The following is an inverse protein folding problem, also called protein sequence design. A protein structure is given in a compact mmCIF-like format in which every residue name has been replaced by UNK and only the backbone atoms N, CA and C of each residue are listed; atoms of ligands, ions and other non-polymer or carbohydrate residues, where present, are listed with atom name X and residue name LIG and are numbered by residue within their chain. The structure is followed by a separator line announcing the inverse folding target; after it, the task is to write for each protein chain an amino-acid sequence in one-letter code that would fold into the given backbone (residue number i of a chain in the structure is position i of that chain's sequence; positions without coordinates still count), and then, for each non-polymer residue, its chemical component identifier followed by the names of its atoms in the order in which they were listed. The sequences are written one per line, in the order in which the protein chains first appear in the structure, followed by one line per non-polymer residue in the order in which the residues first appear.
data_IF_503925617131
#
_entry.id   IF_503925617131
#
_cell.length_a   1.000
_cell.length_b   1.000
_cell.length_c   1.000
_cell.angle_alpha   90.00
_cell.angle_beta   90.00
_cell.angle_gamma   90.00
#
_symmetry.space_group_name_H-M   'P 1'
#
loop_
_entity.id
_entity.type
_entity.pdbx_description
1 polymer ?
#
# COMPACT_ATOMS: atom_id res chain seq x y z
N UNK A 1 -5.81 0.64 -59.40
CA UNK A 1 -6.74 1.25 -58.76
C UNK A 1 -6.82 0.15 -57.36
N UNK A 2 -6.86 -1.39 -57.53
CA UNK A 2 -6.78 -1.76 -56.38
C UNK A 2 -5.37 -1.92 -55.64
N UNK A 3 -4.38 -1.92 -55.55
CA UNK A 3 -3.28 -2.09 -55.12
C UNK A 3 -3.04 -0.22 -54.21
N UNK A 4 -4.03 0.34 -54.55
CA UNK A 4 -3.80 1.87 -53.99
C UNK A 4 -4.90 1.88 -52.80
N UNK A 5 -5.89 1.24 -52.86
CA UNK A 5 -7.14 1.14 -52.01
C UNK A 5 -6.92 -0.30 -50.74
N UNK A 6 -5.61 -0.78 -51.12
CA UNK A 6 -4.73 -2.04 -50.42
C UNK A 6 -3.67 -1.58 -49.08
N UNK A 7 -3.10 -0.26 -49.61
CA UNK A 7 -2.06 0.65 -49.11
C UNK A 7 -3.07 1.60 -48.48
N UNK A 8 -3.73 2.56 -48.75
CA UNK A 8 -4.91 3.03 -48.33
C UNK A 8 -5.60 2.49 -46.57
N UNK A 9 -5.91 1.20 -46.80
CA UNK A 9 -6.29 0.19 -46.03
C UNK A 9 -5.47 0.04 -44.63
N UNK A 10 -4.41 -0.11 -45.13
CA UNK A 10 -3.38 -0.31 -44.18
C UNK A 10 -2.59 0.55 -43.75
N UNK A 11 -2.85 2.00 -44.02
CA UNK A 11 -2.10 3.46 -43.39
C UNK A 11 -3.02 3.88 -42.52
N UNK A 12 -4.67 3.19 -42.56
CA UNK A 12 -5.47 3.61 -41.64
C UNK A 12 -5.69 2.47 -40.17
N UNK A 13 -5.14 1.89 -40.34
CA UNK A 13 -4.96 0.68 -39.26
C UNK A 13 -3.50 1.09 -37.89
N UNK A 14 -2.88 2.03 -38.69
CA UNK A 14 -1.69 2.25 -37.77
C UNK A 14 -2.46 3.63 -36.54
N UNK A 15 -3.38 4.36 -37.36
CA UNK A 15 -3.80 5.75 -36.32
C UNK A 15 -4.75 5.25 -35.17
N UNK A 16 -4.68 3.91 -35.22
CA UNK A 16 -5.50 3.23 -34.30
C UNK A 16 -5.86 3.36 -32.64
N UNK A 17 -4.57 3.55 -31.72
CA UNK A 17 -4.39 3.40 -30.77
C UNK A 17 -4.28 5.03 -30.46
N UNK A 18 -5.22 5.40 -30.20
CA UNK A 18 -4.74 6.94 -28.84
C UNK A 18 -4.69 6.49 -27.36
N UNK A 19 -3.48 6.66 -26.94
CA UNK A 19 -3.80 6.58 -25.35
C UNK A 19 -4.76 7.13 -24.91
N UNK A 20 -5.29 8.19 -25.27
CA UNK A 20 -6.34 9.08 -24.32
C UNK A 20 -7.50 8.25 -24.56
N UNK A 21 -7.74 7.40 -25.73
CA UNK A 21 -8.90 6.63 -25.31
C UNK A 21 -9.22 5.53 -23.99
N UNK A 22 -8.00 4.96 -23.76
CA UNK A 22 -7.88 3.96 -22.41
C UNK A 22 -7.81 4.92 -21.46
N UNK A 23 -7.06 5.69 -21.20
CA UNK A 23 -7.14 6.58 -19.80
C UNK A 23 -7.70 7.27 -19.49
N UNK A 24 -9.58 6.62 -18.96
CA UNK A 24 -10.62 7.36 -18.35
C UNK A 24 -10.10 7.36 -16.78
N UNK A 25 -10.01 8.75 -16.58
CA UNK A 25 -10.10 9.02 -15.36
C UNK A 25 -11.18 8.87 -14.11
N UNK A 26 -11.12 8.08 -13.82
CA UNK A 26 -12.12 7.41 -12.68
C UNK A 26 -12.83 8.38 -12.07
N UNK A 27 -14.32 8.62 -12.36
CA UNK A 27 -15.26 9.36 -11.56
C UNK A 27 -15.30 9.32 -10.45
N UNK A 28 -15.19 10.44 -9.39
CA UNK A 28 -15.19 10.50 -8.20
C UNK A 28 -14.09 10.06 -7.35
N UNK A 29 -13.00 9.99 -8.39
CA UNK A 29 -11.67 9.73 -7.64
C UNK A 29 -11.08 11.06 -7.72
N UNK A 30 -10.29 11.30 -6.46
CA UNK A 30 -9.01 12.99 -6.54
C UNK A 30 -7.64 12.03 -6.95
N UNK A 31 -7.41 12.60 -8.28
CA UNK A 31 -5.93 11.91 -8.60
C UNK A 31 -4.67 12.72 -7.56
N UNK A 32 -3.68 11.71 -7.62
CA UNK A 32 -2.56 12.19 -6.73
C UNK A 32 -2.16 13.38 -6.86
N UNK A 33 -1.94 13.72 -7.92
CA UNK A 33 -1.68 15.39 -8.52
C UNK A 33 -2.61 16.59 -7.99
N UNK A 34 -4.03 16.05 -7.76
CA UNK A 34 -5.19 16.98 -7.37
C UNK A 34 -5.12 17.36 -5.77
N UNK A 35 -4.73 15.84 -5.25
CA UNK A 35 -5.19 15.59 -3.50
C UNK A 35 -4.01 16.87 -2.68
N UNK A 36 -2.28 16.77 -3.40
CA UNK A 36 -1.56 17.40 -2.44
C UNK A 36 -1.54 19.39 -2.41
N UNK A 37 -2.78 19.90 -2.12
CA UNK A 37 -2.63 21.39 -2.61
C UNK A 37 -2.79 22.68 -1.36
N UNK A 38 -3.76 22.00 -0.23
CA UNK A 38 -3.66 22.46 0.67
C UNK A 38 -3.09 22.02 2.00
N UNK A 39 -3.10 22.61 3.29
CA UNK A 39 -2.72 22.51 4.37
C UNK A 39 -3.30 21.27 5.28
N UNK A 40 -4.77 21.06 4.20
CA UNK A 40 -5.47 19.57 5.14
C UNK A 40 -5.59 18.84 4.37
N UNK A 41 -4.66 18.82 3.24
CA UNK A 41 -4.83 17.50 2.61
C UNK A 41 -3.70 16.93 3.04
N UNK A 42 -2.32 18.09 3.57
CA UNK A 42 -1.41 17.18 4.17
C UNK A 42 -1.31 16.93 5.75
N UNK A 43 -2.68 17.15 6.59
CA UNK A 43 -3.16 17.03 7.58
C UNK A 43 -4.01 15.32 7.33
N UNK A 44 -4.69 15.67 6.38
CA UNK A 44 -5.50 14.11 5.96
C UNK A 44 -4.53 13.10 5.35
N UNK A 45 -3.38 13.52 4.73
CA UNK A 45 -2.83 12.49 3.83
C UNK A 45 -1.33 11.88 4.87
N UNK A 46 -0.78 12.52 6.08
CA UNK A 46 -0.36 12.69 7.38
C UNK A 46 -1.30 11.36 7.92
N UNK A 47 -2.66 11.76 8.71
CA UNK A 47 -3.59 10.97 9.73
C UNK A 47 -3.91 9.31 8.84
N UNK A 48 -4.10 9.32 7.39
CA UNK A 48 -3.90 8.30 6.59
C UNK A 48 -2.42 7.11 6.94
N UNK A 49 -1.42 7.71 7.16
CA UNK A 49 -0.30 6.90 7.48
C UNK A 49 -0.81 6.51 8.86
N UNK A 50 -1.14 7.44 9.99
CA UNK A 50 -1.60 6.47 11.27
C UNK A 50 -2.79 5.30 11.27
N UNK A 51 -3.65 5.69 10.31
CA UNK A 51 -4.67 4.61 10.51
C UNK A 51 -4.24 3.16 9.78
N UNK A 52 -2.67 3.35 9.59
CA UNK A 52 -2.26 2.07 9.36
C UNK A 52 -1.77 1.39 10.39
N UNK A 53 -1.68 2.03 11.72
CA UNK A 53 -1.03 1.24 12.88
C UNK A 53 -2.28 0.79 13.17
N UNK A 54 -3.63 0.63 12.69
CA UNK A 54 -4.81 0.27 13.13
C UNK A 54 -5.57 -0.78 12.05
N UNK A 55 -4.86 -1.17 10.97
CA UNK A 55 -5.51 -1.96 9.82
C UNK A 55 -5.62 -2.96 10.31
N UNK A 56 -6.09 -3.88 9.77
CA UNK A 56 -6.34 -5.65 9.80
C UNK A 56 -4.70 -6.15 9.67
N UNK A 57 -4.03 -5.93 8.76
CA UNK A 57 -3.04 -6.66 8.12
C UNK A 57 -1.84 -6.12 9.39
N UNK A 58 -2.07 -4.97 9.99
CA UNK A 58 -1.14 -4.49 10.85
C UNK A 58 -0.97 -5.08 12.68
N UNK A 59 -2.54 -5.10 12.88
CA UNK A 59 -2.57 -5.34 14.03
C UNK A 59 -3.90 -6.48 14.57
N UNK A 60 -4.37 -7.13 13.00
CA UNK A 60 -5.15 -8.43 13.19
C UNK A 60 -4.43 -9.53 13.61
N UNK A 61 -5.42 -10.70 12.86
CA UNK A 61 -4.23 -11.96 12.57
C UNK A 61 -3.42 -12.12 12.10
N UNK A 62 -3.03 -11.19 10.72
CA UNK A 62 -1.61 -11.20 9.79
C UNK A 62 -0.50 -11.22 11.02
N UNK A 63 -0.90 -10.23 12.08
CA UNK A 63 0.06 -9.98 12.80
C UNK A 63 0.23 -10.69 13.89
N UNK A 64 -0.59 -11.33 14.39
CA UNK A 64 -0.95 -12.25 15.51
C UNK A 64 -0.08 -13.51 15.22
N UNK A 65 -0.16 -14.11 14.04
CA UNK A 65 0.61 -15.44 13.48
C UNK A 65 1.84 -15.21 13.24
N UNK A 66 2.46 -13.70 12.55
CA UNK A 66 3.74 -13.59 12.70
C UNK A 66 4.61 -13.52 13.77
N UNK A 67 3.55 -12.80 14.83
CA UNK A 67 4.67 -12.35 16.19
C UNK A 67 4.35 -13.53 17.09
N UNK A 68 3.08 -13.91 16.98
CA UNK A 68 3.02 -14.77 18.17
C UNK A 68 2.98 -16.26 18.44
N UNK A 69 2.17 -16.33 17.40
CA UNK A 69 2.19 -18.24 17.25
C UNK A 69 3.45 -18.52 16.73
N UNK A 70 4.41 -17.81 15.97
CA UNK A 70 5.83 -18.02 15.47
C UNK A 70 6.64 -18.08 16.72
N UNK A 71 6.53 -17.88 17.72
CA UNK A 71 6.86 -17.80 19.32
C UNK A 71 6.63 -19.45 20.13
N UNK A 72 7.87 -19.50 20.90
CA UNK A 72 7.66 -20.44 21.68
C UNK A 72 6.73 -20.59 22.90
N UNK A 73 6.24 -19.15 23.38
CA UNK A 73 5.19 -18.76 24.23
C UNK A 73 3.48 -18.95 24.14
N UNK A 74 3.28 -18.99 22.98
CA UNK A 74 1.56 -18.48 22.05
C UNK A 74 1.32 -20.02 21.70
N UNK A 75 0.20 -20.83 21.52
CA UNK A 75 -0.25 -21.40 20.88
C UNK A 75 -1.46 -21.38 20.51
N UNK A 76 -2.17 -22.12 19.41
CA UNK A 76 -3.64 -21.83 18.71
C UNK A 76 -4.12 -22.38 20.16
N UNK A 77 -4.99 -21.79 20.95
CA UNK A 77 -5.96 -22.47 21.43
C UNK A 77 -7.89 -22.95 21.44
N UNK A 78 -7.46 -22.68 19.99
CA UNK A 78 -8.93 -22.82 19.42
C UNK A 78 -9.25 -24.67 19.33
N UNK A 79 -10.36 -25.01 19.12
CA UNK A 79 -10.23 -26.56 19.01
C UNK A 79 -9.81 -26.78 17.04
N UNK A 80 -9.39 -27.94 17.52
CA UNK A 80 -8.38 -28.89 16.72
C UNK A 80 -8.72 -28.52 14.75
N UNK A 81 -10.28 -28.27 14.47
CA UNK A 81 -10.00 -28.43 13.27
C UNK A 81 -10.55 -26.51 13.15
N UNK A 82 -11.23 -25.97 13.95
CA UNK A 82 -11.02 -24.24 13.47
C UNK A 82 -9.55 -23.70 13.64
N UNK A 83 -9.79 -23.10 12.35
CA UNK A 83 -8.59 -22.08 11.61
C UNK A 83 -7.11 -23.04 11.65
N UNK A 84 -7.36 -24.17 11.38
CA UNK A 84 -5.93 -25.18 11.50
C UNK A 84 -4.31 -24.79 10.54
N UNK A 85 -5.14 -23.85 9.60
CA UNK A 85 -3.80 -23.37 9.25
C UNK A 85 -2.75 -22.35 10.07
N UNK A 86 -3.38 -21.88 11.18
CA UNK A 86 -2.66 -21.64 12.10
C UNK A 86 -1.27 -22.12 12.40
N UNK A 87 -1.55 -23.39 12.19
CA UNK A 87 -0.64 -24.77 12.80
C UNK A 87 0.76 -24.19 12.22
N UNK A 88 0.78 -24.01 11.05
CA UNK A 88 1.86 -23.71 10.16
C UNK A 88 2.88 -22.72 10.62
N UNK A 89 2.22 -21.74 10.82
CA UNK A 89 2.69 -20.72 12.35
C UNK A 89 3.72 -21.57 13.34
N UNK A 90 3.15 -21.78 14.45
CA UNK A 90 3.41 -22.75 15.22
C UNK A 90 5.06 -23.73 14.79
N UNK A 91 4.61 -24.45 13.85
CA UNK A 91 5.60 -25.27 13.30
C UNK A 91 6.55 -24.93 12.28
N UNK A 92 6.36 -24.00 11.92
CA UNK A 92 7.25 -22.73 10.66
C UNK A 92 6.98 -24.01 9.43
N UNK A 93 5.85 -24.68 8.69
CA UNK A 93 5.60 -25.22 7.46
C UNK A 93 4.95 -23.65 6.65
N UNK A 94 4.55 -22.65 7.08
CA UNK A 94 3.96 -21.95 6.03
C UNK A 94 4.89 -21.30 4.93
N UNK A 95 4.35 -20.70 3.85
CA UNK A 95 5.08 -20.27 2.80
C UNK A 95 4.99 -18.49 2.59
N UNK A 96 5.64 -18.23 1.82
CA UNK A 96 5.40 -16.93 1.36
C UNK A 96 3.78 -16.58 1.40
N UNK A 97 3.47 -17.21 0.55
CA UNK A 97 2.14 -16.95 0.33
C UNK A 97 0.76 -17.20 1.10
N UNK A 98 1.19 -17.48 2.43
CA UNK A 98 0.07 -17.74 3.34
C UNK A 98 -0.40 -16.22 3.75
N UNK A 99 -1.27 -16.29 4.14
CA UNK A 99 -2.39 -14.81 4.28
C UNK A 99 -1.84 -13.96 5.90
N UNK A 100 -1.29 -14.85 6.82
CA UNK A 100 -0.30 -14.35 7.67
C UNK A 100 1.06 -13.63 7.33
N UNK A 101 1.55 -14.08 6.42
CA UNK A 101 3.01 -13.07 6.18
C UNK A 101 2.45 -12.85 4.93
N UNK A 102 2.03 -12.85 3.70
CA UNK A 102 1.54 -12.10 2.71
C UNK A 102 0.93 -10.64 2.77
N UNK A 103 -0.05 -11.00 4.18
CA UNK A 103 -1.04 -9.89 4.48
C UNK A 103 -0.19 -8.95 5.57
N UNK A 104 0.57 -9.22 5.89
CA UNK A 104 1.33 -8.49 7.21
C UNK A 104 2.44 -7.55 5.88
N UNK A 105 2.96 -8.25 5.07
CA UNK A 105 3.95 -7.56 3.82
C UNK A 105 3.52 -6.72 3.37
N UNK A 106 2.01 -6.79 3.05
CA UNK A 106 1.21 -5.74 2.03
C UNK A 106 0.69 -4.71 3.10
N UNK A 107 0.24 -4.71 4.14
CA UNK A 107 0.04 -4.11 5.01
C UNK A 107 1.32 -2.94 5.38
N UNK A 108 2.39 -3.49 5.82
CA UNK A 108 3.35 -3.03 5.72
C UNK A 108 4.03 -1.73 4.90
N UNK A 109 3.86 -2.44 3.23
CA UNK A 109 4.44 -2.06 2.44
C UNK A 109 3.18 -0.93 1.88
N UNK A 110 1.92 -1.29 2.12
CA UNK A 110 1.56 0.22 1.32
C UNK A 110 1.15 1.31 2.64
N UNK A 111 1.63 1.08 3.99
CA UNK A 111 2.20 2.18 5.13
C UNK A 111 3.57 2.89 4.72
N UNK A 112 4.35 2.25 3.79
CA UNK A 112 5.36 2.88 3.58
C UNK A 112 5.42 3.98 2.46
N UNK A 113 4.42 3.33 1.43
CA UNK A 113 4.03 3.99 0.14
C UNK A 113 3.10 5.19 0.22
N UNK A 114 2.12 5.22 1.52
CA UNK A 114 1.48 6.16 2.61
C UNK A 114 2.32 7.49 2.92
N UNK A 115 3.18 7.20 3.35
CA UNK A 115 4.31 8.13 4.30
C UNK A 115 5.29 8.82 3.14
N UNK A 116 5.84 8.07 1.97
CA UNK A 116 6.40 8.46 0.91
C UNK A 116 5.41 9.48 0.38
N UNK A 117 4.51 9.41 -0.28
CA UNK A 117 3.28 10.26 -0.67
C UNK A 117 3.85 11.52 0.35
N UNK A 118 3.58 11.65 1.71
CA UNK A 118 3.59 12.53 2.22
C UNK A 118 4.84 13.88 2.58
N UNK A 119 6.19 12.45 2.70
CA UNK A 119 7.19 13.11 2.10
C UNK A 119 7.75 14.09 1.28
N UNK A 120 7.02 13.71 0.41
CA UNK A 120 7.60 13.54 -1.34
C UNK A 120 6.78 15.01 -1.83
N UNK A 121 5.17 15.23 -1.27
CA UNK A 121 4.16 16.16 -2.38
C UNK A 121 4.18 17.04 -0.20
N UNK A 122 4.23 17.17 0.59
CA UNK A 122 3.76 18.12 1.82
C UNK A 122 4.53 19.69 1.51
N UNK A 123 6.27 19.20 1.10
CA UNK A 123 7.52 19.91 1.20
C UNK A 123 7.03 21.34 0.15
N UNK A 124 5.90 20.99 -1.16
CA UNK A 124 5.57 21.77 -1.95
C UNK A 124 4.49 22.68 -1.95
N UNK A 125 3.74 22.15 -0.64
CA UNK A 125 2.44 22.47 -0.50
C UNK A 125 2.84 23.96 0.47
N UNK A 126 2.39 25.10 0.20
CA UNK A 126 1.94 26.66 0.97
C UNK A 126 1.43 26.43 2.07
N UNK A 127 1.89 26.56 3.15
CA UNK A 127 1.00 25.88 4.39
C UNK A 127 2.25 26.79 5.47
N UNK A 128 1.61 26.61 6.72
CA UNK A 128 2.44 27.00 8.01
C UNK A 128 3.95 26.12 8.08
N UNK A 129 4.84 26.75 8.21
CA UNK A 129 5.86 26.29 7.94
C UNK A 129 6.66 25.03 9.18
N UNK A 130 6.21 25.21 10.53
CA UNK A 130 6.47 24.59 11.93
C UNK A 130 5.03 23.37 11.82
N UNK A 131 4.06 23.45 11.05
CA UNK A 131 3.06 22.56 11.01
C UNK A 131 3.75 21.68 9.49
N UNK A 132 3.77 21.74 8.82
CA UNK A 132 4.38 21.62 7.77
C UNK A 132 5.94 20.49 7.85
N UNK A 133 6.99 21.06 8.49
CA UNK A 133 8.11 19.91 9.23
C UNK A 133 7.38 19.08 10.38
N UNK A 134 6.44 19.13 11.32
CA UNK A 134 5.63 18.38 11.88
C UNK A 134 5.51 17.22 11.44
N UNK A 135 4.07 17.38 10.29
CA UNK A 135 3.77 16.23 9.16
C UNK A 135 5.01 15.57 8.61
N UNK A 136 6.06 16.05 8.12
CA UNK A 136 7.31 15.65 7.56
C UNK A 136 8.04 14.59 8.27
N UNK A 137 8.11 15.20 9.63
CA UNK A 137 8.54 14.12 10.50
C UNK A 137 7.70 13.36 11.28
N UNK A 138 6.52 13.65 11.04
CA UNK A 138 5.82 12.25 11.52
C UNK A 138 5.84 11.20 10.72
N UNK A 139 5.69 11.58 9.32
CA UNK A 139 5.68 10.77 8.16
C UNK A 139 7.04 9.88 8.19
N UNK A 140 8.24 11.04 8.55
CA UNK A 140 9.64 9.45 8.39
C UNK A 140 9.56 8.96 9.42
N UNK A 141 8.97 9.56 10.36
CA UNK A 141 9.11 8.74 12.02
C UNK A 141 8.16 6.95 11.66
N UNK A 142 6.93 7.28 11.53
CA UNK A 142 6.04 6.16 11.13
C UNK A 142 6.96 5.23 9.97
N UNK A 143 7.29 6.07 8.79
CA UNK A 143 8.03 5.32 7.57
C UNK A 143 8.71 4.17 8.21
N UNK A 144 9.82 4.80 9.13
CA UNK A 144 10.74 3.64 9.88
C UNK A 144 10.32 2.82 10.93
N UNK A 145 9.12 3.31 11.56
CA UNK A 145 8.36 2.04 12.08
C UNK A 145 7.83 0.71 11.42
N UNK A 146 7.24 1.04 10.01
CA UNK A 146 7.18 0.14 8.95
C UNK A 146 8.50 -0.71 8.64
N UNK A 147 9.15 0.58 8.51
CA UNK A 147 10.56 -0.76 8.20
C UNK A 147 11.50 -1.37 8.94
N UNK A 148 10.69 -1.18 10.11
CA UNK A 148 11.68 -1.74 11.39
C UNK A 148 10.59 -3.08 11.55
N UNK A 149 9.33 -2.83 11.50
CA UNK A 149 8.80 -4.40 11.23
C UNK A 149 8.99 -4.78 10.58
N UNK A 150 9.40 -4.26 9.37
CA UNK A 150 9.43 -5.62 7.51
C UNK A 150 11.14 -6.37 8.27
N UNK A 151 12.27 -5.39 8.80
CA UNK A 151 13.47 -6.19 9.01
C UNK A 151 13.37 -7.04 10.13
N UNK A 152 12.47 -6.45 10.80
CA UNK A 152 12.24 -7.76 11.82
C UNK A 152 12.00 -9.53 11.79
N UNK A 153 11.11 -9.82 10.51
CA UNK A 153 10.24 -10.80 9.97
C UNK A 153 10.66 -11.63 8.86
N UNK A 154 11.27 -10.67 7.63
CA UNK A 154 11.43 -10.42 6.33
C UNK A 154 13.18 -10.20 6.70
#
# INVERSE_FOLDING_TARGET
MKKIFLTLSLFSLIVSCNDDFVDIKPEGAIEATDFFKTEEDAMKATNAIYSFLRSWENTGFPAQYVFGVTGDDVEKGSNPGDASFINAYDNFSFTISDDGVNGYWIGQWQAVGRANQVITNVPNIEMNATLKNRLIAEAKMLRAYFYFNLVRIY
#
